data_IF_030982480299
#
_entry.id   IF_030982480299
#
_cell.length_a   1.000
_cell.length_b   1.000
_cell.length_c   1.000
_cell.angle_alpha   90.00
_cell.angle_beta   90.00
_cell.angle_gamma   90.00
#
_symmetry.space_group_name_H-M   'P 1'
#
loop_
_entity.id
_entity.type
_entity.pdbx_description
1 polymer ?
#
# COMPACT_ATOMS: atom_id res chain seq x y z
N UNK A 1 -10.72 15.27 -2.08
CA UNK A 1 -8.91 15.31 -1.54
C UNK A 1 -8.46 14.12 -1.12
N UNK A 2 -8.69 14.26 0.43
CA UNK A 2 -8.95 12.93 1.07
C UNK A 2 -9.48 11.57 0.47
N UNK A 3 -10.59 11.68 -0.32
CA UNK A 3 -11.09 10.45 -1.01
C UNK A 3 -10.38 9.26 -1.50
N UNK A 4 -8.75 9.81 -1.71
CA UNK A 4 -8.35 8.81 -2.50
C UNK A 4 -7.50 7.80 -1.70
N UNK A 5 -7.23 8.40 0.14
CA UNK A 5 -6.84 7.88 1.25
C UNK A 5 -8.00 7.00 1.83
N UNK A 6 -8.88 7.46 1.54
CA UNK A 6 -10.28 6.47 2.19
C UNK A 6 -11.21 5.70 1.01
N UNK A 7 -10.75 5.76 -0.38
CA UNK A 7 -10.83 4.93 -0.98
C UNK A 7 -9.65 3.07 -1.14
N UNK A 8 -8.24 4.28 -0.85
CA UNK A 8 -7.70 2.91 -0.43
C UNK A 8 -7.81 2.12 0.87
N UNK A 9 -8.12 2.81 1.52
CA UNK A 9 -8.85 2.08 3.41
C UNK A 9 -9.69 1.32 2.39
N UNK A 10 -11.00 1.82 1.87
CA UNK A 10 -11.91 0.66 1.26
C UNK A 10 -11.27 -0.01 0.21
N UNK A 11 -10.88 -0.07 -0.40
CA UNK A 11 -9.68 -1.51 -0.82
C UNK A 11 -9.25 -2.14 -0.01
N UNK A 12 -8.70 -2.18 1.20
CA UNK A 12 -7.77 -2.66 2.02
C UNK A 12 -8.87 -3.60 2.96
N UNK A 13 -10.22 -3.06 3.07
CA UNK A 13 -11.22 -3.60 4.00
C UNK A 13 -11.65 -4.52 3.11
N UNK A 14 -12.04 -4.40 1.73
CA UNK A 14 -12.66 -5.37 0.75
C UNK A 14 -11.81 -6.69 -0.13
N UNK A 15 -10.43 -6.43 0.83
CA UNK A 15 -9.28 -7.67 0.22
C UNK A 15 -9.60 -8.42 2.20
N UNK A 16 -9.70 -7.66 2.86
CA UNK A 16 -10.42 -8.32 3.99
C UNK A 16 -11.18 -9.38 3.91
N UNK A 17 -12.59 -9.12 3.41
CA UNK A 17 -13.90 -9.26 3.13
C UNK A 17 -13.18 -10.97 2.29
N UNK A 18 -12.67 -10.44 0.91
CA UNK A 18 -12.47 -11.64 0.03
C UNK A 18 -11.17 -12.56 1.19
N UNK A 19 -11.18 -12.13 2.02
CA UNK A 19 -10.55 -13.78 3.14
C UNK A 19 -8.78 -13.31 3.03
N UNK A 20 -8.35 -12.41 2.84
CA UNK A 20 -6.92 -12.08 3.46
C UNK A 20 -6.84 -11.86 4.95
N UNK A 21 -5.96 -12.63 5.76
CA UNK A 21 -6.03 -13.05 6.68
C UNK A 21 -5.47 -12.28 8.14
N UNK A 22 -4.64 -11.42 7.90
CA UNK A 22 -4.09 -10.22 7.81
C UNK A 22 -4.46 -9.13 7.29
N UNK A 23 -4.35 -7.97 7.43
CA UNK A 23 -4.24 -6.59 7.22
C UNK A 23 -3.00 -6.24 6.41
N UNK A 24 -1.61 -6.58 6.83
CA UNK A 24 -0.33 -6.73 5.70
C UNK A 24 -0.62 -7.21 4.44
N UNK A 25 -1.34 -8.68 3.99
CA UNK A 25 -1.72 -9.18 2.88
C UNK A 25 -2.56 -8.65 2.08
N UNK A 26 -3.79 -7.71 2.83
CA UNK A 26 -4.99 -7.10 2.29
C UNK A 26 -4.21 -6.04 1.81
N UNK A 27 -3.29 -5.00 2.34
CA UNK A 27 -2.65 -3.98 2.33
C UNK A 27 -1.72 -4.17 0.67
N UNK A 28 -1.14 -5.44 0.70
CA UNK A 28 -0.21 -5.87 -0.69
C UNK A 28 -1.07 -5.87 -1.28
N UNK A 29 -2.33 -6.68 -1.56
CA UNK A 29 -3.48 -6.77 -2.72
C UNK A 29 -4.28 -5.55 -2.99
N UNK A 30 -4.48 -4.75 -2.23
CA UNK A 30 -5.29 -3.50 -2.41
C UNK A 30 -4.37 -2.61 -3.02
N UNK A 31 -2.77 -2.65 -2.89
CA UNK A 31 -1.67 -1.62 -3.88
C UNK A 31 -1.42 -2.31 -4.77
N UNK A 32 -1.65 -3.65 -5.23
CA UNK A 32 -1.50 -4.53 -6.85
C UNK A 32 -2.80 -5.00 -6.93
N UNK A 33 -3.99 -4.33 -7.10
CA UNK A 33 -5.56 -5.33 -7.58
C UNK A 33 -4.85 -5.85 -9.09
N UNK A 34 -5.37 -6.85 -9.14
CA UNK A 34 -5.38 -7.93 -10.06
C UNK A 34 -6.06 -7.50 -11.36
N UNK A 35 -6.92 -6.51 -10.97
CA UNK A 35 -7.34 -5.76 -12.24
C UNK A 35 -6.85 -4.39 -11.89
N UNK A 36 -5.43 -3.86 -12.96
CA UNK A 36 -4.93 -2.78 -12.94
C UNK A 36 -5.94 -1.36 -13.11
N UNK A 37 -6.93 -0.96 -12.73
CA UNK A 37 -7.64 0.34 -12.81
C UNK A 37 -6.33 1.70 -12.24
N UNK A 38 -6.91 2.49 -13.39
CA UNK A 38 -6.25 3.59 -13.17
C UNK A 38 -6.40 5.23 -12.18
N UNK A 39 -5.54 4.97 -11.34
CA UNK A 39 -5.76 6.08 -11.30
C UNK A 39 -4.39 7.07 -10.31
N UNK A 40 -3.64 7.09 -11.32
CA UNK A 40 -2.09 7.26 -11.93
C UNK A 40 -2.27 8.93 -11.73
N UNK A 41 -3.18 9.46 -12.51
CA UNK A 41 -3.45 10.79 -12.66
C UNK A 41 -3.91 11.75 -11.60
N UNK A 42 -4.89 10.95 -10.93
CA UNK A 42 -5.52 11.77 -9.22
C UNK A 42 -3.93 11.80 -8.09
N UNK A 43 -3.30 10.24 -8.32
CA UNK A 43 -2.42 10.27 -7.24
C UNK A 43 -1.53 11.18 -7.52
N UNK A 44 -0.63 11.57 -8.79
CA UNK A 44 -0.42 12.47 -9.28
C UNK A 44 -0.55 13.79 -8.39
N UNK A 45 -1.58 14.04 -8.54
CA UNK A 45 -2.32 15.45 -7.65
C UNK A 45 -2.34 15.26 -6.66
N UNK A 46 -2.40 14.54 -6.16
CA UNK A 46 -2.51 14.42 -4.86
C UNK A 46 -0.98 14.16 -4.17
N UNK A 47 -0.30 13.86 -4.50
CA UNK A 47 1.22 14.14 -4.47
C UNK A 47 1.85 15.81 -4.46
N UNK A 48 1.27 16.31 -5.50
CA UNK A 48 2.01 17.43 -5.79
C UNK A 48 0.89 18.55 -5.10
N UNK A 49 0.36 18.45 -4.49
CA UNK A 49 -0.49 19.19 -3.36
C UNK A 49 0.04 19.03 -2.19
N UNK A 50 0.28 17.45 -1.58
CA UNK A 50 0.67 17.72 -0.40
C UNK A 50 2.13 17.91 -0.18
N UNK A 51 2.81 18.30 -1.58
CA UNK A 51 4.29 19.05 -1.29
C UNK A 51 4.15 20.60 -0.97
N UNK A 52 2.97 20.92 -1.23
CA UNK A 52 2.67 22.48 -1.31
C UNK A 52 1.67 23.17 0.01
N UNK A 53 1.00 21.94 0.57
CA UNK A 53 -0.01 22.47 1.44
C UNK A 53 0.09 21.43 2.76
N UNK A 54 0.97 22.17 3.64
CA UNK A 54 1.49 21.07 4.78
C UNK A 54 0.42 20.43 5.67
N UNK A 55 -0.58 21.44 5.93
CA UNK A 55 -1.99 21.23 6.31
C UNK A 55 -2.58 19.76 6.13
N UNK A 56 -2.23 19.24 4.93
CA UNK A 56 -2.46 18.13 3.84
C UNK A 56 -1.55 17.09 4.14
N UNK A 57 -0.36 17.43 3.74
CA UNK A 57 0.83 16.94 4.20
C UNK A 57 0.49 15.88 5.87
N UNK A 58 -0.09 16.85 6.83
CA UNK A 58 -0.36 16.00 8.27
C UNK A 58 -1.02 14.80 8.61
N UNK A 59 -2.37 15.62 7.61
CA UNK A 59 -3.67 14.46 7.23
C UNK A 59 -3.26 13.17 6.76
N UNK A 60 -1.79 12.96 6.06
CA UNK A 60 -1.51 11.99 4.86
C UNK A 60 -0.96 11.58 5.94
N UNK A 61 0.24 11.82 7.17
CA UNK A 61 1.23 11.66 8.22
C UNK A 61 0.40 11.00 9.08
N UNK A 62 -0.80 11.26 9.37
CA UNK A 62 -1.94 10.26 10.44
C UNK A 62 -2.51 9.14 10.19
N UNK A 63 -2.90 9.19 8.43
CA UNK A 63 -2.98 7.67 7.89
C UNK A 63 -1.86 7.12 7.77
N UNK A 64 -0.96 7.49 7.43
CA UNK A 64 0.40 6.36 7.01
C UNK A 64 0.81 5.73 9.08
N UNK A 65 0.51 6.69 9.52
CA UNK A 65 0.96 6.35 11.17
C UNK A 65 -0.01 4.91 11.67
N UNK A 66 -2.00 5.44 11.27
CA UNK A 66 -2.69 4.24 11.67
C UNK A 66 -2.65 3.09 10.37
N UNK A 67 -2.36 3.43 9.09
CA UNK A 67 -1.86 1.80 8.44
C UNK A 67 -0.50 1.23 8.91
N UNK A 68 0.37 1.97 9.89
CA UNK A 68 1.40 1.32 9.97
C UNK A 68 0.80 0.28 11.52
N UNK A 69 0.46 1.42 12.55
CA UNK A 69 -0.18 0.26 13.61
C UNK A 69 -1.10 -0.57 13.31
N UNK A 70 -1.83 -0.52 12.16
CA UNK A 70 -2.91 -1.80 11.30
C UNK A 70 -1.82 -3.30 11.30
N UNK A 71 -0.78 -2.42 10.73
CA UNK A 71 0.53 -3.47 10.44
C UNK A 71 1.06 -4.55 11.00
N UNK A 72 1.23 -3.64 12.40
CA UNK A 72 1.58 -4.48 13.63
C UNK A 72 0.82 -5.14 14.40
N UNK A 73 -0.67 -5.15 14.16
CA UNK A 73 -1.63 -6.13 15.32
C UNK A 73 -1.92 -6.96 14.81
N UNK A 74 -1.29 -7.68 13.46
CA UNK A 74 -1.30 -8.88 13.12
C UNK A 74 -0.47 -9.73 13.70
N UNK A 75 0.44 -9.57 14.56
CA UNK A 75 1.23 -10.70 15.09
C UNK A 75 2.66 -10.68 14.49
N UNK A 76 2.90 -9.94 13.44
CA UNK A 76 3.95 -10.14 12.67
C UNK A 76 5.16 -9.66 13.91
N UNK A 77 6.27 -10.03 13.33
CA UNK A 77 7.79 -9.46 13.89
C UNK A 77 7.54 -8.03 13.13
N UNK A 78 7.41 -6.71 14.39
CA UNK A 78 7.59 -5.33 13.62
C UNK A 78 8.43 -4.83 12.49
N UNK A 79 10.12 -5.38 12.50
CA UNK A 79 11.08 -5.47 11.42
C UNK A 79 10.33 -5.78 10.47
N UNK A 80 9.91 -6.94 10.09
CA UNK A 80 9.85 -8.08 9.56
C UNK A 80 8.17 -7.39 8.46
N UNK A 81 7.20 -6.29 9.21
CA UNK A 81 6.08 -5.89 8.87
C UNK A 81 6.24 -4.76 8.02
N UNK A 82 7.21 -3.49 8.96
CA UNK A 82 7.93 -2.37 8.18
C UNK A 82 8.39 -2.59 7.24
N UNK A 83 9.12 -3.98 6.95
CA UNK A 83 9.93 -4.02 5.44
C UNK A 83 8.64 -4.40 4.56
N UNK A 84 8.18 -5.01 5.00
CA UNK A 84 6.99 -5.58 3.33
C UNK A 84 6.16 -4.33 3.36
N UNK A 85 5.73 -3.28 4.12
CA UNK A 85 5.13 -2.06 3.84
C UNK A 85 5.89 -1.06 3.03
N UNK A 86 7.64 -0.70 3.58
CA UNK A 86 8.32 -0.24 2.70
C UNK A 86 8.56 -1.00 0.98
N UNK A 87 8.85 -1.89 1.20
CA UNK A 87 8.71 -2.93 -0.45
C UNK A 87 7.89 -2.61 -0.85
N UNK A 88 6.61 -2.89 -0.71
CA UNK A 88 5.01 -2.42 -1.70
C UNK A 88 5.28 -1.06 -1.70
N UNK A 89 5.19 -0.12 -0.93
CA UNK A 89 5.44 1.43 -0.93
C UNK A 89 6.13 1.74 -1.97
N UNK A 90 7.21 1.23 -1.77
CA UNK A 90 8.80 1.31 -2.66
C UNK A 90 8.08 0.91 -4.24
N UNK A 91 7.54 -0.14 -4.71
CA UNK A 91 7.50 -0.90 -5.87
C UNK A 91 6.40 0.20 -6.51
N UNK A 92 5.11 0.67 -5.57
CA UNK A 92 4.44 1.26 -5.90
C UNK A 92 4.65 2.45 -6.36
N UNK A 93 5.74 3.44 -6.07
CA UNK A 93 5.96 4.49 -5.72
C UNK A 93 6.76 4.27 -7.62
N UNK A 94 7.56 3.21 -8.08
CA UNK A 94 8.31 2.97 -9.08
C UNK A 94 7.44 2.98 -10.40
N UNK A 95 5.83 1.94 -9.62
CA UNK A 95 4.99 1.81 -11.10
C UNK A 95 4.50 3.22 -11.27
N UNK A 96 4.19 4.33 -10.28
CA UNK A 96 3.48 5.37 -10.19
C UNK A 96 4.63 6.50 -10.96
N UNK A 97 5.75 6.65 -11.21
CA UNK A 97 6.84 6.84 -11.95
C UNK A 97 7.18 6.52 -13.13
N UNK A 98 7.21 5.51 -13.61
CA UNK A 98 7.23 4.40 -14.60
C UNK A 98 8.72 4.34 -14.63
N UNK A 99 9.29 3.87 -13.46
CA UNK A 99 10.28 3.66 -12.78
C UNK A 99 10.24 1.72 -12.47
N UNK A 100 9.53 1.18 -13.21
CA UNK A 100 8.72 -0.18 -13.19
C UNK A 100 10.39 -1.40 -13.25
N UNK A 101 9.99 -2.25 -12.59
CA UNK A 101 10.88 -3.02 -13.15
C UNK A 101 10.35 -4.21 -13.85
N UNK A 102 11.14 -5.11 -14.68
CA UNK A 102 10.42 -5.60 -15.30
C UNK A 102 9.67 -6.70 -14.91
N UNK A 103 8.74 -7.06 -16.11
CA UNK A 103 7.22 -7.61 -15.25
C UNK A 103 7.33 -9.03 -14.40
N UNK A 104 8.14 -9.79 -15.02
CA UNK A 104 8.38 -11.55 -13.88
C UNK A 104 9.07 -11.02 -12.58
N UNK A 105 10.03 -9.73 -12.49
CA UNK A 105 10.58 -9.46 -11.32
C UNK A 105 9.68 -8.73 -10.47
N UNK A 106 8.42 -7.73 -10.67
CA UNK A 106 7.54 -7.55 -10.10
C UNK A 106 6.84 -8.82 -9.06
N UNK A 107 6.31 -9.49 -10.43
CA UNK A 107 5.59 -10.58 -10.04
C UNK A 107 6.20 -11.56 -9.01
N UNK A 108 7.64 -12.00 -8.71
CA UNK A 108 8.31 -12.29 -7.67
C UNK A 108 8.29 -11.91 -6.79
N UNK A 109 8.63 -10.63 -6.41
CA UNK A 109 8.36 -9.69 -5.28
C UNK A 109 7.19 -9.67 -4.53
N UNK A 110 5.82 -9.27 -5.41
CA UNK A 110 4.65 -9.34 -4.82
C UNK A 110 4.28 -10.74 -4.46
N UNK A 111 5.08 -11.84 -4.70
CA UNK A 111 4.73 -12.94 -4.42
C UNK A 111 5.23 -13.52 -2.97
N UNK A 112 6.61 -13.18 -2.83
CA UNK A 112 7.48 -13.16 -2.14
C UNK A 112 6.57 -12.35 -0.41
N UNK A 113 6.48 -10.75 -0.86
CA UNK A 113 5.63 -10.43 0.17
C UNK A 113 4.61 -11.20 0.95
N UNK A 114 3.68 -11.67 -0.32
CA UNK A 114 2.24 -12.12 0.08
C UNK A 114 2.71 -13.27 1.05
N UNK A 115 3.82 -14.05 0.89
CA UNK A 115 4.26 -15.00 1.23
C UNK A 115 4.90 -15.00 2.66
N UNK A 116 5.39 -13.83 3.06
CA UNK A 116 6.29 -13.59 4.21
C UNK A 116 5.10 -12.74 5.37
N UNK A 117 3.69 -11.99 4.29
CA UNK A 117 2.51 -11.54 5.03
C UNK A 117 1.29 -12.39 5.64
N UNK A 118 1.36 -13.83 5.00
CA UNK A 118 0.94 -15.11 4.87
C UNK A 118 1.73 -16.22 6.26
N UNK A 119 2.40 -15.68 6.71
CA UNK A 119 3.46 -16.43 8.31
C UNK A 119 2.87 -16.02 9.56
N UNK A 120 2.13 -17.25 9.98
CA UNK A 120 2.07 -17.05 11.59
C UNK A 120 3.29 -16.76 12.51
#
# INVERSE_FOLDING_TARGET
>A
MLGLLDEFDKAVQEELEKGAKTWLLAYIRASFPSKRAAHVREIHTLFAILAIEPELLVLAQERFTTWHAKALSDGHDPIDASLIRAAIDGIWYNEMFGLSLPPGEIEGLLQRLEDMASRE
#
